data_IF_967795340103
#
_entry.id   IF_967795340103
#
_cell.length_a   1.000
_cell.length_b   1.000
_cell.length_c   1.000
_cell.angle_alpha   90.00
_cell.angle_beta   90.00
_cell.angle_gamma   90.00
#
_symmetry.space_group_name_H-M   'P 1'
#
loop_
_entity.id
_entity.type
_entity.pdbx_description
1 polymer ?
#
# COMPACT_ATOMS: atom_id res chain seq x y z
N UNK A 1 -52.03 -8.40 3.62
CA UNK A 1 -50.67 -8.27 3.77
C UNK A 1 -50.24 -7.30 4.30
N UNK A 2 -49.58 -6.97 5.41
CA UNK A 2 -49.39 -5.85 6.60
C UNK A 2 -48.57 -4.55 6.80
N UNK A 3 -47.74 -5.24 5.28
CA UNK A 3 -46.59 -4.55 5.09
C UNK A 3 -46.74 -3.20 3.61
N UNK A 4 -47.99 -3.44 3.32
CA UNK A 4 -48.60 -2.60 1.54
C UNK A 4 -49.38 -1.26 2.24
N UNK A 5 -49.76 -1.34 3.49
CA UNK A 5 -50.87 -0.60 4.22
C UNK A 5 -49.94 0.86 3.53
N UNK A 6 -50.54 2.85 3.53
CA UNK A 6 -50.22 3.49 3.32
C UNK A 6 -49.92 4.44 4.76
N UNK A 7 -50.52 3.79 5.60
CA UNK A 7 -50.56 4.43 7.30
C UNK A 7 -49.48 3.90 7.97
N UNK A 8 -48.85 2.73 7.50
CA UNK A 8 -47.26 2.36 8.08
C UNK A 8 -46.57 1.28 7.60
N UNK A 9 -46.00 2.72 6.46
CA UNK A 9 -44.80 2.08 5.74
C UNK A 9 -43.60 1.37 5.76
N UNK A 10 -43.65 0.22 6.49
CA UNK A 10 -42.80 -0.16 7.51
C UNK A 10 -41.45 -0.96 6.37
N UNK A 11 -41.77 -0.92 4.97
CA UNK A 11 -41.35 -1.38 4.22
C UNK A 11 -40.19 -0.18 3.70
N UNK A 12 -40.87 0.97 3.80
CA UNK A 12 -39.64 1.99 3.05
C UNK A 12 -39.04 2.51 4.31
N UNK A 13 -39.41 1.90 5.86
CA UNK A 13 -38.43 2.62 6.86
C UNK A 13 -37.25 1.50 6.79
N UNK A 14 -37.66 0.46 6.79
CA UNK A 14 -36.29 -0.84 6.69
C UNK A 14 -35.55 -1.01 6.07
N UNK A 15 -35.60 -0.53 4.52
CA UNK A 15 -35.42 -0.26 3.15
C UNK A 15 -34.59 1.20 2.90
N UNK A 16 -35.31 2.51 3.68
CA UNK A 16 -34.21 3.42 3.89
C UNK A 16 -33.70 3.90 4.94
N UNK A 17 -33.88 3.10 6.02
CA UNK A 17 -32.98 3.94 7.46
C UNK A 17 -32.55 2.73 7.39
N UNK A 18 -33.08 1.68 8.11
CA UNK A 18 -32.66 0.12 9.03
C UNK A 18 -31.21 0.12 7.72
N UNK A 19 -31.48 -1.12 6.80
CA UNK A 19 -30.78 -1.49 6.09
C UNK A 19 -29.74 -0.88 5.72
N UNK A 20 -30.01 0.09 5.12
CA UNK A 20 -28.21 1.31 4.62
C UNK A 20 -27.87 1.49 6.19
N UNK A 21 -28.37 1.41 7.43
CA UNK A 21 -27.38 1.63 8.83
C UNK A 21 -27.02 0.59 9.07
N UNK A 22 -27.45 -0.72 9.53
CA UNK A 22 -26.68 -2.06 9.21
C UNK A 22 -25.39 -1.74 7.98
N UNK A 23 -25.86 -2.07 6.69
CA UNK A 23 -24.57 -1.96 5.84
C UNK A 23 -23.84 -0.90 6.24
N UNK A 24 -23.63 -0.02 6.48
CA UNK A 24 -23.21 0.74 7.14
C UNK A 24 -21.98 0.23 8.50
N UNK A 25 -22.23 -0.14 9.12
CA UNK A 25 -21.90 -0.60 10.69
C UNK A 25 -21.21 -1.66 9.78
N UNK A 26 -21.76 -2.98 9.44
CA UNK A 26 -20.95 -4.19 8.85
C UNK A 26 -19.59 -3.39 8.33
N UNK A 27 -19.71 -2.48 7.11
CA UNK A 27 -18.76 -1.76 6.54
C UNK A 27 -17.76 -1.12 7.50
N UNK A 28 -17.67 -0.62 8.43
CA UNK A 28 -16.69 -0.26 9.40
C UNK A 28 -16.40 -0.95 10.38
N UNK A 29 -16.80 -1.98 10.54
CA UNK A 29 -16.51 -3.12 11.84
C UNK A 29 -15.67 -3.83 10.34
N UNK A 30 -15.59 -4.05 9.34
CA UNK A 30 -15.02 -5.01 8.67
C UNK A 30 -13.99 -4.18 7.49
N UNK A 31 -14.10 -3.04 7.59
CA UNK A 31 -12.97 -2.27 7.93
C UNK A 31 -11.58 -1.96 8.50
N UNK A 32 -12.24 -2.11 9.92
CA UNK A 32 -11.44 -1.81 11.38
C UNK A 32 -10.89 -3.35 11.42
N UNK A 33 -11.40 -4.32 11.11
CA UNK A 33 -10.74 -5.73 10.64
C UNK A 33 -9.67 -5.94 9.96
N UNK A 34 -9.56 -5.40 8.70
CA UNK A 34 -8.75 -5.51 8.05
C UNK A 34 -7.57 -4.75 8.51
N UNK A 35 -7.78 -3.35 9.14
CA UNK A 35 -6.33 -2.60 9.36
C UNK A 35 -5.89 -3.58 10.36
N UNK A 36 -6.52 -3.76 11.69
CA UNK A 36 -5.70 -4.62 12.58
C UNK A 36 -5.14 -5.68 12.03
N UNK A 37 -5.40 -6.47 10.92
CA UNK A 37 -5.07 -7.91 10.94
C UNK A 37 -4.08 -7.71 10.10
N UNK A 38 -4.28 -6.71 8.57
CA UNK A 38 -3.29 -6.85 7.60
C UNK A 38 -2.16 -6.02 7.57
N UNK A 39 -2.81 -5.04 7.66
CA UNK A 39 -1.48 -3.59 7.56
C UNK A 39 -0.75 -3.30 8.75
N UNK A 40 0.15 -3.20 8.41
CA UNK A 40 1.09 -2.97 9.77
C UNK A 40 1.08 -0.78 9.77
N UNK A 41 0.94 -0.35 8.98
CA UNK A 41 0.63 0.96 9.32
C UNK A 41 -0.79 1.54 9.55
N UNK A 42 -0.95 2.12 11.30
CA UNK A 42 -1.95 2.13 11.84
C UNK A 42 -2.89 3.99 11.62
N UNK A 43 -1.70 4.32 10.56
CA UNK A 43 -2.34 6.09 9.80
C UNK A 43 -4.14 6.05 9.38
N UNK A 44 -4.16 4.59 8.56
CA UNK A 44 -5.57 4.58 8.53
C UNK A 44 -6.63 4.67 9.25
N UNK A 45 -6.26 4.07 10.54
CA UNK A 45 -7.51 4.42 11.51
C UNK A 45 -8.01 5.57 11.74
N UNK A 46 -7.16 6.53 11.92
CA UNK A 46 -7.50 7.62 11.80
C UNK A 46 -8.65 8.48 11.02
N UNK A 47 -8.29 7.42 9.39
CA UNK A 47 -9.20 8.22 8.70
C UNK A 47 -10.65 7.40 8.96
N UNK A 48 -10.89 6.31 9.07
CA UNK A 48 -11.47 5.19 9.32
C UNK A 48 -12.83 6.46 10.40
N UNK A 49 -11.89 6.66 11.79
CA UNK A 49 -12.86 7.11 12.79
C UNK A 49 -13.33 8.40 12.74
N UNK A 50 -12.57 9.14 11.90
CA UNK A 50 -13.15 10.91 11.72
C UNK A 50 -14.19 10.45 10.85
N UNK A 51 -13.63 9.56 9.48
CA UNK A 51 -14.84 9.58 8.32
C UNK A 51 -16.42 8.49 9.60
N UNK A 52 -16.34 7.80 10.11
CA UNK A 52 -17.19 7.31 11.23
C UNK A 52 -17.92 8.77 11.93
N UNK A 53 -17.41 9.50 12.54
CA UNK A 53 -17.11 10.52 13.67
C UNK A 53 -18.52 11.33 12.74
N UNK A 54 -17.75 12.10 11.45
CA UNK A 54 -18.48 12.55 10.54
C UNK A 54 -20.17 11.90 10.11
N UNK A 55 -19.91 10.71 10.05
CA UNK A 55 -21.20 10.31 9.73
C UNK A 55 -22.02 10.48 10.71
N UNK A 56 -21.51 9.86 11.57
CA UNK A 56 -22.79 9.92 13.16
C UNK A 56 -23.21 11.00 13.24
N UNK A 57 -22.28 12.61 13.18
CA UNK A 57 -22.87 13.65 13.37
C UNK A 57 -23.43 14.18 12.60
N UNK A 58 -23.34 14.26 11.31
CA UNK A 58 -24.59 13.83 10.17
C UNK A 58 -25.63 13.71 10.24
N UNK A 59 -25.92 12.14 10.41
CA UNK A 59 -27.19 11.06 11.34
C UNK A 59 -27.73 11.92 12.40
N UNK A 60 -26.90 12.65 13.38
CA UNK A 60 -27.30 13.22 14.82
C UNK A 60 -28.21 14.67 14.40
N UNK A 61 -27.36 15.90 13.39
CA UNK A 61 -27.98 16.59 13.06
C UNK A 61 -28.94 16.59 12.02
N UNK A 62 -29.58 15.72 11.32
CA UNK A 62 -30.83 15.50 10.42
C UNK A 62 -31.78 15.15 11.35
N UNK A 63 -31.72 14.09 12.36
CA UNK A 63 -32.80 12.86 12.98
C UNK A 63 -33.24 14.17 14.20
N UNK A 64 -32.24 14.66 15.46
CA UNK A 64 -32.08 15.24 16.24
C UNK A 64 -32.39 16.97 16.30
N UNK A 65 -31.49 17.41 15.28
CA UNK A 65 -31.24 18.53 15.28
C UNK A 65 -32.15 19.56 14.09
N UNK A 66 -32.66 19.14 13.20
CA UNK A 66 -32.77 19.72 11.75
C UNK A 66 -33.97 20.99 12.48
N UNK A 67 -35.09 20.38 12.85
CA UNK A 67 -35.90 21.26 13.14
C UNK A 67 -35.59 22.68 14.31
N UNK A 68 -35.04 21.90 15.26
CA UNK A 68 -34.03 23.29 16.04
C UNK A 68 -33.09 24.04 15.55
N UNK A 69 -32.87 23.44 14.63
CA UNK A 69 -31.82 24.53 13.55
C UNK A 69 -32.50 25.54 12.64
N UNK A 70 -34.02 24.77 11.93
CA UNK A 70 -34.29 25.39 11.13
C UNK A 70 -34.91 26.90 11.70
N UNK A 71 -36.02 26.52 12.90
CA UNK A 71 -36.19 27.53 13.39
C UNK A 71 -35.24 28.67 14.22
N UNK A 72 -34.29 28.42 14.48
CA UNK A 72 -32.88 29.11 14.85
C UNK A 72 -32.88 30.51 14.21
N UNK A 73 -32.45 29.67 12.66
CA UNK A 73 -32.04 30.51 11.73
C UNK A 73 -33.51 30.99 10.73
N UNK A 74 -34.43 31.50 11.00
CA UNK A 74 -35.52 31.65 10.86
C UNK A 74 -36.06 31.05 9.62
N UNK A 75 -35.56 29.68 8.96
CA UNK A 75 -36.42 28.80 8.10
C UNK A 75 -35.19 29.78 6.74
N UNK A 76 -33.86 30.00 6.83
CA UNK A 76 -32.96 30.61 6.28
C UNK A 76 -32.31 29.70 5.44
N UNK A 77 -32.07 28.40 6.50
CA UNK A 77 -31.15 27.55 6.31
C UNK A 77 -31.50 26.13 7.17
N UNK A 78 -31.52 24.99 6.68
CA UNK A 78 -32.12 23.63 7.24
C UNK A 78 -30.92 22.95 7.90
N UNK A 79 -31.60 21.87 9.16
CA UNK A 79 -30.46 21.10 9.33
C UNK A 79 -29.95 20.04 7.82
N UNK A 80 -30.63 20.22 6.86
CA UNK A 80 -30.40 19.47 5.90
C UNK A 80 -29.01 20.22 5.17
N UNK A 81 -28.74 21.01 5.34
CA UNK A 81 -27.69 21.88 5.07
C UNK A 81 -25.94 21.21 5.67
N UNK A 82 -26.65 21.23 6.54
CA UNK A 82 -24.92 20.57 7.75
C UNK A 82 -25.29 19.54 7.23
N UNK A 83 -26.00 18.29 7.32
CA UNK A 83 -26.10 17.22 7.36
C UNK A 83 -25.40 16.91 5.92
N UNK A 84 -25.64 17.49 4.59
CA UNK A 84 -24.79 17.55 3.99
C UNK A 84 -23.18 17.72 3.70
N UNK A 85 -23.28 19.28 4.09
CA UNK A 85 -21.85 18.57 4.34
C UNK A 85 -20.80 18.23 5.37
N UNK A 86 -21.63 17.89 6.57
CA UNK A 86 -21.23 16.54 7.30
C UNK A 86 -20.66 15.36 6.48
N UNK A 87 -21.81 15.06 5.40
CA UNK A 87 -21.77 13.72 5.09
C UNK A 87 -20.38 13.66 3.86
N UNK A 88 -20.19 14.88 3.29
CA UNK A 88 -19.25 15.43 2.01
C UNK A 88 -17.96 14.64 2.95
N UNK A 89 -17.24 15.43 4.10
CA UNK A 89 -16.11 15.49 4.87
C UNK A 89 -16.17 14.00 5.29
N UNK A 90 -17.65 12.75 5.42
CA UNK A 90 -17.41 11.86 5.74
C UNK A 90 -16.70 10.64 4.40
N UNK A 91 -17.30 10.99 3.33
CA UNK A 91 -17.16 10.58 2.44
C UNK A 91 -15.18 10.76 1.62
N UNK A 92 -15.10 12.12 2.13
CA UNK A 92 -13.77 12.08 1.95
C UNK A 92 -12.89 11.78 2.68
N UNK A 93 -12.82 11.48 3.80
CA UNK A 93 -12.13 10.49 4.63
C UNK A 93 -12.29 8.96 4.25
N UNK A 94 -13.56 8.85 3.87
CA UNK A 94 -13.73 7.75 3.10
C UNK A 94 -12.47 7.60 1.88
N UNK A 95 -12.12 8.70 1.20
CA UNK A 95 -11.23 8.29 0.22
C UNK A 95 -10.38 8.57 0.32
N UNK A 96 -9.94 9.07 1.43
CA UNK A 96 -8.38 9.07 2.06
C UNK A 96 -7.90 7.38 3.02
N UNK A 97 -8.90 7.02 3.04
CA UNK A 97 -8.71 5.90 3.20
C UNK A 97 -8.94 4.49 2.29
N UNK A 98 -8.91 4.90 1.49
CA UNK A 98 -8.93 4.12 0.13
C UNK A 98 -7.87 4.56 -0.17
N UNK A 99 -7.22 5.54 -0.42
CA UNK A 99 -5.78 6.13 -1.00
C UNK A 99 -4.27 5.75 -0.17
N UNK A 100 -5.09 5.64 0.83
CA UNK A 100 -3.92 4.82 2.28
C UNK A 100 -3.61 3.40 1.92
N UNK A 101 -4.51 3.06 1.79
CA UNK A 101 -4.28 1.23 1.67
C UNK A 101 -4.01 0.91 0.14
N UNK A 102 -4.29 1.70 -0.74
CA UNK A 102 -3.97 1.00 -2.49
C UNK A 102 -2.30 1.64 -2.93
N UNK A 103 -1.55 2.40 -2.45
CA UNK A 103 -0.42 3.25 -2.17
C UNK A 103 0.73 2.44 -3.02
N UNK A 104 0.41 1.33 -2.31
CA UNK A 104 1.42 -0.34 -2.89
C UNK A 104 1.09 -1.17 -4.18
N UNK A 105 0.07 -0.80 -4.35
CA UNK A 105 -0.27 -1.34 -5.69
C UNK A 105 -0.44 -0.54 -6.45
N UNK A 106 -0.03 1.02 -6.53
CA UNK A 106 0.04 1.64 -7.80
C UNK A 106 1.23 1.97 -8.21
N UNK A 107 2.34 1.65 -7.41
CA UNK A 107 3.67 1.43 -7.55
C UNK A 107 4.47 -0.29 -8.24
N UNK A 108 3.31 -0.78 -8.08
CA UNK A 108 3.46 -2.25 -8.84
C UNK A 108 3.24 -2.57 -10.15
N UNK A 109 2.12 -1.64 -10.72
CA UNK A 109 1.59 -1.65 -11.95
C UNK A 109 1.88 -0.63 -13.21
N UNK A 110 2.83 0.37 -12.54
CA UNK A 110 3.99 1.04 -13.96
C UNK A 110 5.18 -0.16 -13.57
N UNK A 111 5.76 -0.54 -14.26
CA UNK A 111 6.64 -1.69 -14.31
C UNK A 111 7.92 -1.35 -14.25
N UNK A 112 8.16 -1.41 -12.61
CA UNK A 112 9.55 -1.68 -12.41
C UNK A 112 10.18 -2.93 -12.99
N UNK A 113 9.84 -3.16 -14.87
CA UNK A 113 10.97 -3.73 -15.64
C UNK A 113 11.27 -2.94 -16.36
N UNK A 114 12.33 -1.99 -16.25
CA UNK A 114 13.11 -1.26 -17.46
C UNK A 114 14.43 -1.57 -17.84
N UNK A 115 14.67 -2.73 -17.27
CA UNK A 115 15.49 -3.33 -17.15
C UNK A 115 16.11 -4.79 -17.42
N UNK A 116 14.95 -5.41 -17.61
CA UNK A 116 14.96 -6.78 -18.31
C UNK A 116 15.32 -7.54 -19.56
N UNK A 117 15.34 -6.10 -20.18
CA UNK A 117 15.47 -6.27 -21.31
C UNK A 117 16.98 -5.89 -22.35
N UNK A 118 17.91 -5.50 -21.03
CA UNK A 118 19.30 -5.59 -21.30
C UNK A 118 19.78 -6.60 -20.88
N UNK A 119 20.04 -7.97 -21.42
CA UNK A 119 20.33 -8.90 -21.76
C UNK A 119 21.71 -8.17 -22.68
N UNK A 120 22.99 -7.67 -22.34
CA UNK A 120 23.86 -7.29 -23.05
C UNK A 120 24.53 -8.92 -22.99
N UNK A 121 24.32 -9.39 -24.16
CA UNK A 121 24.95 -10.69 -24.57
C UNK A 121 26.98 -10.59 -24.47
N UNK A 122 27.49 -11.26 -23.36
CA UNK A 122 28.54 -11.24 -23.36
C UNK A 122 29.90 -11.64 -24.21
N UNK A 123 28.77 -12.28 -25.02
CA UNK A 123 29.52 -13.53 -26.35
C UNK A 123 29.83 -12.20 -27.38
N UNK A 124 29.06 -11.27 -27.65
CA UNK A 124 29.33 -10.58 -28.44
C UNK A 124 30.52 -9.33 -28.09
N UNK A 125 30.81 -9.20 -26.90
CA UNK A 125 31.88 -8.14 -26.51
C UNK A 125 33.22 -9.01 -26.91
N UNK A 126 33.41 -9.97 -27.57
CA UNK A 126 34.92 -10.56 -27.92
C UNK A 126 34.85 -10.54 -29.59
N UNK A 127 34.40 -9.67 -29.98
CA UNK A 127 35.05 -9.77 -31.62
C UNK A 127 35.44 -8.07 -31.96
N UNK A 128 36.90 -8.11 -31.28
CA UNK A 128 37.52 -7.13 -31.91
C UNK A 128 37.80 -5.74 -32.40
N UNK A 129 36.58 -4.90 -31.89
CA UNK A 129 36.21 -3.53 -31.95
C UNK A 129 37.16 -2.03 -30.59
N UNK A 130 38.23 -1.67 -30.99
CA UNK A 130 38.84 -0.68 -29.70
C UNK A 130 37.92 0.64 -29.38
N UNK A 131 37.61 0.99 -28.28
CA UNK A 131 37.21 2.19 -28.19
C UNK A 131 35.70 2.68 -27.67
N UNK A 132 35.72 2.37 -26.69
CA UNK A 132 34.55 3.55 -25.43
C UNK A 132 35.09 2.71 -24.12
N UNK A 133 35.30 3.90 -23.78
CA UNK A 133 35.29 4.00 -22.21
C UNK A 133 33.23 4.73 -21.45
N UNK A 134 32.60 3.69 -21.05
CA UNK A 134 31.34 4.18 -20.54
C UNK A 134 31.22 4.00 -19.24
N UNK A 135 31.87 5.55 -19.33
CA UNK A 135 31.44 5.86 -17.19
C UNK A 135 29.65 5.92 -17.07
N UNK A 136 29.57 4.93 -16.85
CA UNK A 136 28.25 4.36 -16.64
C UNK A 136 28.06 3.26 -15.26
N UNK A 137 29.09 3.62 -14.36
CA UNK A 137 29.15 2.84 -13.11
C UNK A 137 29.06 3.92 -11.48
N UNK A 138 28.61 4.84 -11.86
CA UNK A 138 27.61 5.53 -10.68
C UNK A 138 26.92 5.95 -10.84
N UNK A 139 25.99 5.65 -10.22
CA UNK A 139 24.87 6.52 -9.21
C UNK A 139 23.69 5.62 -8.67
N UNK A 140 23.01 5.18 -8.11
CA UNK A 140 23.06 5.25 -6.64
C UNK A 140 21.42 4.54 -5.97
N UNK A 141 21.67 4.22 -4.85
CA UNK A 141 20.81 4.68 -4.00
C UNK A 141 21.49 3.78 -2.43
N UNK A 142 21.78 3.14 -2.29
CA UNK A 142 22.64 2.73 -1.02
C UNK A 142 23.18 1.29 -1.87
N UNK A 143 25.07 2.14 -1.28
CA UNK A 143 26.13 1.18 -1.85
C UNK A 143 26.20 -0.22 -1.12
N UNK A 144 25.47 -0.91 -1.18
CA UNK A 144 25.77 -2.66 -0.64
C UNK A 144 26.26 -3.37 -2.06
N UNK A 145 26.75 -4.33 -1.99
CA UNK A 145 26.98 -5.24 -3.24
C UNK A 145 25.56 -6.04 -3.17
N UNK A 146 25.32 -5.94 -5.00
CA UNK A 146 24.38 -6.74 -5.81
C UNK A 146 24.10 -8.19 -5.24
N UNK A 147 22.69 -8.32 -4.37
CA UNK A 147 22.61 -9.39 -4.56
C UNK A 147 21.83 -10.88 -5.13
N UNK A 148 22.75 -11.63 -5.23
CA UNK A 148 22.32 -12.83 -5.99
C UNK A 148 21.26 -13.85 -6.26
N UNK A 149 20.58 -13.59 -6.70
CA UNK A 149 19.67 -14.74 -6.98
C UNK A 149 19.24 -16.04 -7.29
N UNK A 150 20.60 -16.78 -6.65
CA UNK A 150 20.96 -18.00 -6.41
C UNK A 150 21.94 -18.49 -5.33
N UNK A 151 21.29 -18.28 -4.11
CA UNK A 151 22.54 -18.99 -3.08
C UNK A 151 23.16 -18.37 -3.01
N UNK A 152 22.93 -17.01 -2.73
CA UNK A 152 24.25 -16.13 -1.96
C UNK A 152 26.17 -16.04 -2.18
N UNK A 153 25.97 -16.77 -3.32
CA UNK A 153 27.43 -16.42 -3.67
C UNK A 153 27.54 -15.15 -4.85
N UNK A 154 28.10 -14.61 -4.71
CA UNK A 154 28.62 -13.50 -5.60
C UNK A 154 30.04 -13.92 -6.71
N UNK A 155 29.59 -13.47 -7.82
CA UNK A 155 30.63 -14.19 -9.16
C UNK A 155 32.30 -13.49 -8.71
N UNK A 156 32.19 -12.54 -8.23
CA UNK A 156 34.07 -12.51 -8.18
C UNK A 156 34.66 -13.76 -7.31
N UNK A 157 33.74 -14.63 -6.71
CA UNK A 157 34.86 -15.98 -6.03
C UNK A 157 34.98 -16.72 -7.03
N UNK A 158 34.58 -16.96 -8.33
CA UNK A 158 34.81 -17.97 -8.95
C UNK A 158 35.80 -17.42 -9.78
N UNK A 159 35.91 -16.18 -10.00
CA UNK A 159 37.37 -15.84 -11.18
C UNK A 159 38.42 -15.42 -10.56
N UNK A 160 39.50 -15.79 -9.43
CA UNK A 160 40.52 -15.29 -8.70
C UNK A 160 41.50 -16.04 -9.20
N UNK A 161 42.72 -15.45 -10.45
CA UNK A 161 43.32 -16.45 -10.92
C UNK A 161 44.57 -17.12 -10.14
N UNK A 162 44.72 -18.30 -9.66
CA UNK A 162 45.81 -18.94 -8.81
C UNK A 162 46.94 -18.12 -9.82
N UNK A 163 47.63 -17.13 -9.45
CA UNK A 163 48.71 -17.01 -10.23
C UNK A 163 50.19 -16.79 -9.30
N UNK A 164 50.54 -17.69 -8.80
CA UNK A 164 51.83 -18.10 -8.06
C UNK A 164 53.10 -17.35 -7.98
N UNK A 165 53.82 -16.57 -7.14
CA UNK A 165 55.19 -16.71 -6.84
C UNK A 165 55.32 -16.46 -4.89
N UNK A 166 56.39 -17.23 -4.76
CA UNK A 166 57.19 -16.82 -3.68
C UNK A 166 57.06 -16.33 -2.46
N UNK A 167 57.21 -17.16 -1.09
CA UNK A 167 58.22 -18.46 -1.14
C UNK A 167 58.82 -19.12 -0.15
N UNK A 168 59.01 -20.12 0.55
CA UNK A 168 59.66 -20.60 1.49
C UNK A 168 59.73 -21.97 1.35
N UNK A 169 61.45 -22.40 1.43
CA UNK A 169 61.98 -23.69 0.91
C UNK A 169 61.56 -24.14 2.18
N UNK A 170 62.20 -25.62 2.61
CA UNK A 170 62.31 -26.75 1.46
C UNK A 170 62.79 -27.94 2.27
N UNK A 171 62.38 -29.32 2.60
CA UNK A 171 63.02 -30.31 2.88
C UNK A 171 63.72 -31.00 4.33
N UNK A 172 63.46 -32.26 4.46
CA UNK A 172 62.84 -33.50 3.78
C UNK A 172 61.74 -34.30 4.47
N UNK A 173 61.10 -35.36 3.76
CA UNK A 173 60.67 -36.80 3.77
C UNK A 173 61.24 -37.57 4.16
N UNK A 174 61.77 -38.81 5.06
CA UNK A 174 62.90 -39.80 4.72
C UNK A 174 61.67 -40.52 5.42
N UNK A 175 60.66 -42.01 4.74
CA UNK A 175 60.56 -43.01 5.21
C UNK A 175 60.87 -44.09 4.59
N UNK A 176 61.27 -45.28 5.16
CA UNK A 176 61.58 -46.54 4.77
C UNK A 176 63.36 -46.82 4.84
N UNK A 177 63.54 -47.54 5.91
CA UNK A 177 64.59 -48.85 6.17
C UNK A 177 64.27 -49.55 6.89
N UNK A 178 63.83 -50.79 7.41
CA UNK A 178 63.90 -52.03 8.45
C UNK A 178 62.88 -51.44 9.38
#
# INVERSE_FOLDING_TARGET
>A
MAGFSYDKPIALWIMYILWPLICAVVYIVSQLVLVFRTLEDRWPIGDIVFGTAFFAIAQVLLFAFSVTICDAIKHYIDGLFFFTLCMLLSVMMVYKYWDSITKEDLEFSVGSKAAVWEVKDPLLANAGTPDYPEEDTASNYHGGPAASLVGGVSGQQLYAPQAQKGGYRGYPPSDGRY
#
